data_IF_747671516129
#
_entry.id   IF_747671516129
#
_cell.length_a   1.000
_cell.length_b   1.000
_cell.length_c   1.000
_cell.angle_alpha   90.00
_cell.angle_beta   90.00
_cell.angle_gamma   90.00
#
_symmetry.space_group_name_H-M   'P 1'
#
loop_
_entity.id
_entity.type
_entity.pdbx_description
1 polymer ?
#
# COMPACT_ATOMS: atom_id res chain seq x y z
N UNK A 1 -19.40 -26.12 8.96
CA UNK A 1 -18.50 -25.07 8.82
C UNK A 1 -18.73 -24.33 7.28
N UNK A 2 -18.84 -23.06 7.59
CA UNK A 2 -19.85 -22.27 6.28
C UNK A 2 -18.49 -21.41 5.32
N UNK A 3 -18.60 -21.70 4.12
CA UNK A 3 -17.16 -21.42 3.34
C UNK A 3 -17.04 -20.01 3.03
N UNK A 4 -17.82 -18.98 4.20
CA UNK A 4 -17.81 -17.51 4.07
C UNK A 4 -16.97 -17.29 5.56
N UNK A 5 -15.67 -16.67 5.40
CA UNK A 5 -15.15 -16.15 6.64
C UNK A 5 -13.93 -14.67 6.02
N UNK A 6 -14.48 -13.97 7.05
CA UNK A 6 -13.59 -12.66 7.02
C UNK A 6 -12.16 -12.96 7.84
N UNK A 7 -11.96 -13.58 7.59
CA UNK A 7 -9.53 -13.92 7.56
C UNK A 7 -8.85 -13.27 7.03
N UNK A 8 -9.36 -13.10 5.78
CA UNK A 8 -8.60 -12.34 4.68
C UNK A 8 -8.59 -10.72 4.58
N UNK A 9 -9.77 -10.60 5.35
CA UNK A 9 -9.94 -8.81 5.51
C UNK A 9 -9.50 -8.68 6.67
N UNK A 10 -9.62 -9.32 7.54
CA UNK A 10 -9.00 -8.90 9.11
C UNK A 10 -7.77 -9.05 9.17
N UNK A 11 -6.97 -9.76 8.52
CA UNK A 11 -5.81 -10.07 8.57
C UNK A 11 -4.65 -8.89 7.67
N UNK A 12 -5.82 -8.54 6.89
CA UNK A 12 -5.31 -6.55 6.09
C UNK A 12 -5.12 -5.76 6.97
N UNK A 13 -6.29 -5.64 7.51
CA UNK A 13 -6.15 -4.49 8.40
C UNK A 13 -5.63 -4.67 9.66
N UNK A 14 -5.30 -5.86 10.13
CA UNK A 14 -4.37 -6.44 11.21
C UNK A 14 -3.13 -5.93 10.92
N UNK A 15 -2.27 -5.93 9.67
CA UNK A 15 -1.34 -5.78 8.95
C UNK A 15 -1.00 -3.91 9.10
N UNK A 16 -1.94 -3.57 8.29
CA UNK A 16 -2.10 -2.09 8.24
C UNK A 16 -2.08 -1.21 9.73
N UNK A 17 -2.95 -1.50 10.46
CA UNK A 17 -2.24 -1.07 12.03
C UNK A 17 -1.44 -0.96 12.11
N UNK A 18 -0.78 -2.59 12.34
CA UNK A 18 0.48 -2.43 13.19
C UNK A 18 1.39 -1.68 12.08
N UNK A 19 1.74 -1.35 10.93
CA UNK A 19 2.13 -0.64 9.97
C UNK A 19 2.13 0.63 10.62
N UNK A 20 1.00 1.58 10.64
CA UNK A 20 0.69 2.36 11.02
C UNK A 20 1.38 2.48 12.12
N UNK A 21 1.30 2.23 13.24
CA UNK A 21 1.63 1.81 14.80
C UNK A 21 3.25 1.94 14.78
N UNK A 22 4.11 1.29 14.29
CA UNK A 22 5.35 1.01 14.22
C UNK A 22 6.51 1.64 13.16
N UNK A 23 5.71 1.75 12.01
CA UNK A 23 7.07 2.62 10.77
C UNK A 23 6.07 3.85 10.64
N UNK A 24 4.93 4.19 11.05
CA UNK A 24 4.36 5.57 10.34
C UNK A 24 4.23 6.28 11.45
N UNK A 25 5.71 7.46 12.45
CA UNK A 25 5.05 7.92 13.62
C UNK A 25 4.33 9.05 13.52
N UNK A 26 4.10 9.83 12.37
CA UNK A 26 2.91 10.57 12.25
C UNK A 26 2.12 10.65 10.58
N UNK A 27 0.86 10.35 10.91
CA UNK A 27 0.44 10.15 9.58
C UNK A 27 -0.92 11.29 9.69
N UNK A 28 -0.55 11.65 8.44
CA UNK A 28 -1.82 12.58 7.84
C UNK A 28 -2.77 12.08 7.34
N UNK A 29 -3.64 12.27 7.28
CA UNK A 29 -5.34 12.62 6.20
C UNK A 29 -4.93 12.42 4.99
N UNK A 30 -3.96 13.57 4.86
CA UNK A 30 -3.42 13.74 3.27
C UNK A 30 -3.22 13.24 2.28
N UNK A 31 -2.27 12.28 3.18
CA UNK A 31 -1.39 10.89 2.95
C UNK A 31 -2.35 9.18 2.97
N UNK A 32 -3.37 9.37 3.36
CA UNK A 32 -4.16 8.28 3.74
C UNK A 32 -4.23 7.05 2.20
N UNK A 33 -4.52 7.85 1.28
CA UNK A 33 -4.52 7.17 0.01
C UNK A 33 -3.22 6.41 -0.35
N UNK A 34 -2.52 6.81 0.02
CA UNK A 34 -0.83 6.45 -0.18
C UNK A 34 -0.58 5.32 0.87
N UNK A 35 -0.70 5.08 2.14
CA UNK A 35 -0.85 4.13 2.70
C UNK A 35 -1.74 3.18 2.73
N UNK A 36 -2.70 3.30 2.21
CA UNK A 36 -3.77 2.00 2.12
C UNK A 36 -3.06 1.22 0.53
N UNK A 37 -3.06 2.11 -0.41
CA UNK A 37 -1.98 1.83 -2.09
C UNK A 37 -0.64 1.35 -1.59
N UNK A 38 -0.38 1.55 -0.64
CA UNK A 38 1.23 0.53 -0.27
C UNK A 38 0.77 -0.71 0.77
N UNK A 39 0.07 -0.60 1.36
CA UNK A 39 -0.43 -2.32 2.18
C UNK A 39 -1.17 -3.09 0.98
N UNK A 40 -1.80 -2.62 0.63
CA UNK A 40 -2.67 -2.96 -0.43
C UNK A 40 -1.50 -3.82 -1.35
N UNK A 41 -1.04 -3.42 -2.48
CA UNK A 41 0.25 -3.53 -3.12
C UNK A 41 0.66 -4.66 -2.06
N UNK A 42 1.28 -4.73 -0.68
CA UNK A 42 2.34 -5.66 -0.04
C UNK A 42 1.33 -6.80 0.14
N UNK A 43 0.01 -7.02 0.59
CA UNK A 43 -0.68 -7.74 0.52
C UNK A 43 -0.89 -8.55 -0.47
N UNK A 44 -1.21 -8.20 -1.96
CA UNK A 44 -1.42 -8.37 -2.94
C UNK A 44 -0.63 -9.28 -3.57
N UNK A 45 0.57 -9.24 -3.76
CA UNK A 45 1.98 -9.59 -4.16
C UNK A 45 2.79 -10.25 -2.90
N UNK A 46 2.23 -10.69 -1.64
CA UNK A 46 2.80 -11.67 -0.48
C UNK A 46 3.33 -12.40 -0.99
N UNK A 47 2.78 -13.48 -2.27
CA UNK A 47 3.19 -14.56 -3.07
C UNK A 47 4.57 -14.21 -3.81
N UNK A 48 4.46 -13.40 -3.94
CA UNK A 48 5.56 -13.39 -4.94
C UNK A 48 6.73 -13.13 -4.12
N UNK A 49 8.40 -13.34 -5.43
CA UNK A 49 9.86 -12.88 -4.64
C UNK A 49 9.72 -11.67 -4.47
N UNK A 50 10.79 -11.06 -3.43
CA UNK A 50 11.58 -9.89 -3.45
C UNK A 50 11.57 -9.31 -4.85
N UNK A 51 12.56 -9.95 -5.75
CA UNK A 51 12.91 -9.89 -7.27
C UNK A 51 11.58 -9.42 -8.35
N UNK A 52 10.50 -10.27 -8.50
CA UNK A 52 9.49 -10.28 -9.02
C UNK A 52 8.78 -8.69 -8.35
N UNK A 53 8.47 -8.68 -6.75
CA UNK A 53 7.77 -7.23 -6.46
C UNK A 53 8.49 -5.87 -6.92
N UNK A 54 10.37 -6.14 -7.26
CA UNK A 54 10.32 -5.36 -7.62
C UNK A 54 10.46 -4.80 -9.12
N UNK A 55 10.83 -5.74 -9.81
CA UNK A 55 10.64 -6.03 -11.20
C UNK A 55 9.50 -5.23 -11.27
N UNK A 56 7.90 -5.73 -10.98
CA UNK A 56 6.66 -4.97 -10.71
C UNK A 56 6.73 -3.64 -10.96
N UNK A 57 6.98 -3.31 -9.29
CA UNK A 57 7.20 -1.99 -8.77
C UNK A 57 8.09 -1.21 -10.04
N UNK A 58 8.95 -1.22 -10.64
CA UNK A 58 9.74 -0.43 -11.45
C UNK A 58 8.82 -0.10 -13.07
N UNK A 59 8.15 -1.32 -13.02
CA UNK A 59 7.02 -1.26 -14.45
C UNK A 59 6.27 -0.34 -14.29
N UNK A 60 5.23 -0.20 -13.11
CA UNK A 60 4.20 0.34 -12.76
C UNK A 60 4.72 1.55 -12.22
N UNK A 61 5.97 2.02 -12.33
CA UNK A 61 6.81 3.27 -11.40
C UNK A 61 6.87 4.68 -13.11
N UNK A 62 5.83 5.47 -12.67
CA UNK A 62 6.22 6.73 -13.90
C UNK A 62 6.85 7.34 -13.96
N UNK A 63 7.70 7.35 -15.29
CA UNK A 63 9.06 7.38 -15.79
C UNK A 63 9.45 8.67 -15.27
N UNK A 64 8.66 9.56 -14.85
CA UNK A 64 8.69 11.19 -14.49
C UNK A 64 7.84 12.08 -13.79
N UNK A 65 7.98 12.52 -12.68
CA UNK A 65 7.33 13.12 -11.43
C UNK A 65 7.81 14.01 -12.07
N UNK A 66 6.87 15.48 -12.32
CA UNK A 66 7.19 16.78 -12.70
C UNK A 66 6.94 17.66 -11.42
N UNK A 67 7.66 18.31 -10.88
CA UNK A 67 7.30 19.39 -9.63
C UNK A 67 5.75 19.97 -9.90
N UNK A 68 5.37 20.19 -11.42
CA UNK A 68 4.21 20.51 -11.29
C UNK A 68 3.03 19.41 -10.70
N UNK A 69 3.22 18.62 -11.00
CA UNK A 69 2.39 17.04 -10.62
C UNK A 69 2.26 17.09 -9.13
N UNK A 70 3.66 16.94 -8.79
CA UNK A 70 3.91 17.29 -7.16
C UNK A 70 3.07 17.62 -6.24
N UNK A 71 3.02 19.47 -6.33
CA UNK A 71 2.18 20.32 -6.12
C UNK A 71 0.72 20.63 -6.59
N UNK A 72 0.39 19.77 -7.26
CA UNK A 72 -1.20 19.64 -7.86
C UNK A 72 -2.06 19.30 -6.96
N UNK A 73 -2.78 19.68 -6.01
CA UNK A 73 -3.85 19.67 -4.93
C UNK A 73 -4.76 18.54 -5.45
N UNK A 74 -4.70 17.07 -5.08
CA UNK A 74 -5.86 16.33 -5.33
C UNK A 74 -7.02 17.47 -4.80
N UNK A 75 -7.91 17.18 -6.40
CA UNK A 75 -9.31 17.67 -6.15
C UNK A 75 -10.41 16.77 -4.88
#
# INVERSE_FOLDING_TARGET
>A
DGDVHTNTIENFWSLLKRGLYGIYHQVSDKHLERYLDEFSARFNTRSLTTQERFENFLVDSESYLSHKRLTKKAI
#
